data_IF_813669275335
#
_entry.id   IF_813669275335
#
_cell.length_a   1.000
_cell.length_b   1.000
_cell.length_c   1.000
_cell.angle_alpha   90.00
_cell.angle_beta   90.00
_cell.angle_gamma   90.00
#
_symmetry.space_group_name_H-M   'P 1'
#
loop_
_entity.id
_entity.type
_entity.pdbx_description
1 polymer ?
#
# COMPACT_ATOMS: atom_id res chain seq x y z
N UNK A 1 -15.61 1.08 -14.89
CA UNK A 1 -14.85 1.94 -14.18
C UNK A 1 -13.61 1.37 -12.79
N UNK A 2 -14.26 -0.28 -12.56
CA UNK A 2 -13.35 -0.91 -11.83
C UNK A 2 -12.00 -0.61 -12.07
N UNK A 3 -11.20 -0.93 -13.39
CA UNK A 3 -10.12 -0.60 -13.80
C UNK A 3 -9.39 0.69 -13.37
N UNK A 4 -10.40 1.62 -13.95
CA UNK A 4 -9.91 2.93 -13.31
C UNK A 4 -9.45 3.68 -12.02
N UNK A 5 -10.62 2.50 -11.25
CA UNK A 5 -10.39 2.64 -9.88
C UNK A 5 -8.82 2.15 -9.53
N UNK A 6 -8.27 1.04 -9.70
CA UNK A 6 -7.57 0.49 -9.46
C UNK A 6 -6.32 1.08 -9.72
N UNK A 7 -6.38 1.78 -11.23
CA UNK A 7 -5.04 2.10 -11.83
C UNK A 7 -4.85 3.42 -11.31
N UNK A 8 -5.73 4.35 -10.82
CA UNK A 8 -5.53 5.77 -10.43
C UNK A 8 -5.46 4.92 -8.19
N UNK A 9 -6.24 4.06 -7.83
CA UNK A 9 -5.49 3.48 -6.27
C UNK A 9 -3.96 3.51 -6.17
N UNK A 10 -3.53 2.44 -7.50
CA UNK A 10 -1.97 2.08 -7.77
C UNK A 10 -1.03 3.71 -8.18
N UNK A 11 -1.49 4.59 -8.84
CA UNK A 11 -1.02 5.38 -9.09
C UNK A 11 -0.82 6.44 -7.78
N UNK A 12 -1.96 6.86 -6.66
CA UNK A 12 -2.08 7.44 -5.96
C UNK A 12 -1.22 7.32 -4.96
N UNK A 13 -1.39 5.87 -4.35
CA UNK A 13 -1.00 5.33 -3.35
C UNK A 13 0.83 4.88 -3.47
N UNK A 14 1.18 4.68 -4.75
CA UNK A 14 3.09 4.64 -5.38
C UNK A 14 2.95 5.94 -4.80
N UNK A 15 2.73 7.11 -5.16
CA UNK A 15 3.21 8.62 -5.13
C UNK A 15 3.08 8.69 -3.23
N UNK A 16 2.33 8.62 -2.64
CA UNK A 16 2.25 8.99 -1.53
C UNK A 16 3.10 8.11 -0.31
N UNK A 17 3.37 6.47 -1.01
CA UNK A 17 4.45 6.04 -0.17
C UNK A 17 5.80 6.29 -0.83
N UNK A 18 6.17 7.19 -1.98
CA UNK A 18 7.20 7.59 -2.46
C UNK A 18 7.62 8.39 -1.48
N UNK A 19 6.71 9.67 -1.19
CA UNK A 19 6.48 10.85 -0.46
C UNK A 19 7.09 10.31 1.00
N UNK A 20 6.32 9.18 1.74
CA UNK A 20 6.22 9.08 2.89
C UNK A 20 7.85 8.39 2.87
N UNK A 21 8.33 7.82 2.10
CA UNK A 21 9.53 7.01 2.10
C UNK A 21 10.74 8.50 2.58
N UNK A 22 10.40 8.74 1.57
CA UNK A 22 11.53 10.48 1.13
C UNK A 22 11.29 11.15 2.98
N UNK A 23 10.67 11.21 3.13
CA UNK A 23 10.41 11.74 4.55
C UNK A 23 10.71 11.46 5.91
N UNK A 24 10.57 10.33 5.64
CA UNK A 24 11.05 9.39 6.53
C UNK A 24 12.86 9.01 6.71
N UNK A 25 13.39 9.11 5.34
CA UNK A 25 14.42 8.84 5.55
C UNK A 25 15.71 10.19 5.15
N UNK A 26 14.73 11.36 5.07
CA UNK A 26 15.43 12.44 5.28
C UNK A 26 15.26 12.96 6.36
N UNK A 27 14.30 12.84 7.65
CA UNK A 27 14.32 12.78 9.21
C UNK A 27 15.55 11.52 9.82
N UNK A 28 15.35 10.14 9.53
CA UNK A 28 15.99 9.34 10.44
C UNK A 28 17.45 9.75 9.58
N UNK A 29 17.72 9.99 8.34
CA UNK A 29 19.54 9.52 7.72
C UNK A 29 20.04 10.83 6.89
N UNK A 30 19.14 11.44 7.19
CA UNK A 30 19.67 13.05 6.89
C UNK A 30 19.47 13.09 5.23
N UNK A 31 19.23 12.42 4.79
CA UNK A 31 18.83 11.92 3.26
C UNK A 31 18.72 13.26 2.21
N UNK A 32 18.95 13.11 1.24
CA UNK A 32 17.98 14.54 0.85
C UNK A 32 16.52 14.24 0.27
N UNK A 33 15.78 15.23 0.08
CA UNK A 33 14.84 15.12 -0.69
C UNK A 33 14.39 14.80 -2.20
N UNK A 34 15.71 14.65 -2.74
CA UNK A 34 15.82 14.36 -4.24
C UNK A 34 16.33 13.03 -4.71
N UNK A 35 15.82 12.28 -3.63
CA UNK A 35 15.98 10.86 -3.94
C UNK A 35 14.65 10.21 -3.85
N UNK A 36 13.20 10.99 -4.20
CA UNK A 36 12.08 10.45 -3.86
C UNK A 36 11.61 10.12 -5.21
N UNK A 37 12.49 9.87 -6.30
CA UNK A 37 12.54 8.80 -7.20
C UNK A 37 13.05 7.62 -7.43
N UNK A 38 14.24 7.20 -6.50
CA UNK A 38 14.37 6.18 -6.04
C UNK A 38 13.18 5.33 -5.38
N UNK A 39 12.82 6.31 -4.18
CA UNK A 39 11.84 5.33 -3.28
C UNK A 39 10.80 5.42 -4.45
N UNK A 40 9.96 6.23 -5.46
CA UNK A 40 8.85 5.93 -6.26
C UNK A 40 9.01 4.74 -7.22
N UNK A 41 10.24 4.71 -7.61
CA UNK A 41 10.66 3.55 -8.21
C UNK A 41 10.78 1.96 -7.48
N UNK A 42 11.18 2.11 -6.52
CA UNK A 42 11.43 1.18 -5.22
C UNK A 42 9.89 0.46 -4.81
N UNK A 43 9.16 1.09 -4.40
CA UNK A 43 7.60 1.37 -4.06
C UNK A 43 6.86 0.57 -5.35
N UNK A 44 7.00 1.04 -6.59
CA UNK A 44 6.41 1.01 -7.84
C UNK A 44 6.05 -0.52 -7.84
N UNK A 45 6.62 -1.34 -7.80
CA UNK A 45 6.88 -3.06 -8.22
C UNK A 45 5.68 -3.48 -7.19
N UNK A 46 5.95 -3.32 -5.98
CA UNK A 46 5.10 -3.87 -4.62
C UNK A 46 4.04 -3.53 -4.60
N UNK A 47 3.16 -2.01 -5.04
CA UNK A 47 2.05 -1.99 -4.94
C UNK A 47 1.13 -2.39 -6.40
N UNK A 48 1.89 -2.30 -7.68
CA UNK A 48 1.70 -3.27 -8.32
C UNK A 48 1.16 -4.36 -8.84
N UNK A 49 2.70 -5.39 -7.86
CA UNK A 49 2.60 -6.82 -8.16
C UNK A 49 1.75 -7.69 -7.07
N UNK A 50 1.49 -6.58 -5.82
CA UNK A 50 0.92 -7.05 -4.21
C UNK A 50 -0.14 -6.51 -4.15
N UNK A 51 0.32 -4.84 -4.30
CA UNK A 51 -0.97 -3.62 -3.21
C UNK A 51 -2.63 -4.07 -4.37
N UNK A 52 -2.25 -3.85 -5.83
CA UNK A 52 -3.68 -4.01 -6.72
C UNK A 52 -4.07 -5.23 -6.70
N UNK A 53 -3.23 -6.61 -6.35
CA UNK A 53 -4.30 -7.75 -6.51
C UNK A 53 -4.62 -8.10 -5.40
N UNK A 54 -4.12 -7.82 -4.26
CA UNK A 54 -4.76 -7.59 -2.80
C UNK A 54 -5.86 -6.84 -2.67
N UNK A 55 -5.83 -5.56 -3.17
CA UNK A 55 -7.00 -4.69 -3.12
C UNK A 55 -8.47 -5.23 -4.32
N UNK A 56 -8.05 -5.95 -5.28
CA UNK A 56 -8.73 -6.97 -6.08
C UNK A 56 -9.27 -8.05 -5.16
N UNK A 57 -8.51 -8.68 -4.85
CA UNK A 57 -9.10 -9.57 -3.43
C UNK A 57 -10.11 -9.19 -2.26
N UNK A 58 -9.73 -7.77 -2.08
CA UNK A 58 -10.35 -7.32 -1.08
C UNK A 58 -11.98 -7.22 -1.47
N UNK A 59 -12.15 -6.72 -3.21
CA UNK A 59 -13.00 -6.23 -3.18
C UNK A 59 -14.05 -7.77 -3.40
N UNK A 60 -13.19 -8.67 -4.09
CA UNK A 60 -14.21 -9.89 -4.08
C UNK A 60 -14.18 -10.38 -2.67
N UNK A 61 -14.24 -10.57 -1.47
CA UNK A 61 -13.96 -11.46 -0.56
C UNK A 61 -15.35 -10.21 0.38
N UNK A 62 -14.88 -9.28 0.02
CA UNK A 62 -16.42 -8.35 0.75
C UNK A 62 -17.55 -7.83 -0.21
N UNK A 63 -17.48 -8.25 -1.64
CA UNK A 63 -18.58 -8.12 -2.57
C UNK A 63 -19.83 -8.02 -1.86
N UNK A 64 -20.29 -8.92 -1.15
CA UNK A 64 -21.34 -9.06 0.23
C UNK A 64 -22.25 -8.40 0.83
N UNK A 65 -20.36 -7.37 1.11
CA UNK A 65 -21.17 -6.92 2.72
C UNK A 65 -20.87 -5.40 2.35
N UNK A 66 -21.67 -4.70 3.67
CA UNK A 66 -22.00 -3.03 3.34
C UNK A 66 -21.26 -2.25 4.26
N UNK A 67 -21.06 -1.02 4.11
CA UNK A 67 -20.89 -0.21 5.21
C UNK A 67 -19.71 -0.54 5.92
N UNK A 68 -19.81 -0.32 7.64
CA UNK A 68 -18.78 -0.55 8.50
C UNK A 68 -18.18 -1.57 8.22
N UNK A 69 -18.87 -3.02 8.08
CA UNK A 69 -18.49 -4.59 7.65
C UNK A 69 -17.56 -4.40 6.79
N UNK A 70 -18.21 -4.07 5.45
CA UNK A 70 -17.08 -4.13 4.63
C UNK A 70 -15.53 -3.57 5.02
N UNK A 71 -15.39 -2.00 5.90
CA UNK A 71 -14.75 -0.89 6.06
C UNK A 71 -13.29 -2.05 6.69
N UNK A 72 -14.15 -2.66 7.66
CA UNK A 72 -13.30 -3.59 8.56
C UNK A 72 -12.80 -4.35 8.40
N UNK A 73 -13.14 -5.23 6.76
CA UNK A 73 -12.82 -6.48 6.84
C UNK A 73 -11.85 -6.09 5.42
N UNK A 74 -11.91 -4.94 4.68
CA UNK A 74 -11.14 -4.76 3.40
C UNK A 74 -9.52 -4.42 4.62
N UNK A 75 -9.84 -3.21 5.76
CA UNK A 75 -8.83 -3.06 6.73
C UNK A 75 -7.86 -4.40 6.76
N UNK A 76 -8.54 -5.42 7.57
CA UNK A 76 -7.90 -6.42 8.20
C UNK A 76 -7.17 -7.39 6.40
N UNK A 77 -7.79 -7.49 5.41
CA UNK A 77 -7.15 -8.15 4.67
C UNK A 77 -5.98 -7.17 3.65
N UNK A 78 -5.95 -5.88 3.83
CA UNK A 78 -4.53 -5.08 3.59
C UNK A 78 -4.05 -5.35 4.52
N UNK A 79 -3.79 -4.87 5.67
CA UNK A 79 -2.67 -5.52 7.16
C UNK A 79 -2.43 -6.94 6.73
N UNK A 80 -3.13 -7.80 6.75
CA UNK A 80 -2.73 -9.13 7.13
C UNK A 80 -1.87 -9.14 5.88
N UNK A 81 -2.40 -8.91 4.25
CA UNK A 81 -1.29 -8.86 3.13
C UNK A 81 -0.17 -7.89 3.56
N UNK A 82 -0.15 -6.60 3.67
CA UNK A 82 1.16 -6.18 4.20
C UNK A 82 2.36 -6.29 5.38
N UNK A 83 1.35 -7.32 6.14
CA UNK A 83 2.07 -8.00 7.32
C UNK A 83 3.18 -9.03 6.27
N UNK A 84 2.72 -10.25 5.27
CA UNK A 84 2.76 -11.18 4.81
C UNK A 84 4.08 -10.93 3.90
N UNK A 85 4.07 -9.86 3.36
CA UNK A 85 4.52 -9.21 1.81
C UNK A 85 5.86 -9.04 2.96
N UNK A 86 5.62 -7.95 4.01
CA UNK A 86 7.09 -7.34 4.75
C UNK A 86 7.53 -8.42 5.34
N UNK A 87 6.52 -9.52 5.90
CA UNK A 87 7.72 -10.76 6.43
C UNK A 87 8.64 -11.54 5.56
N UNK A 88 8.30 -11.55 4.09
CA UNK A 88 8.69 -12.18 3.11
C UNK A 88 10.03 -11.11 2.64
N UNK A 89 9.97 -10.02 2.69
CA UNK A 89 10.62 -9.38 2.17
C UNK A 89 11.88 -9.20 3.22
N UNK A 90 11.29 -9.09 4.40
CA UNK A 90 12.77 -8.86 5.96
C UNK A 90 13.05 -10.38 5.53
N UNK A 91 12.60 -11.21 5.32
CA UNK A 91 13.56 -12.87 5.30
C UNK A 91 14.38 -12.80 3.97
N UNK A 92 14.33 -12.14 2.95
CA UNK A 92 15.44 -11.95 2.01
C UNK A 92 16.36 -10.82 2.23
N UNK A 93 16.31 -9.51 2.78
CA UNK A 93 16.87 -8.45 3.22
C UNK A 93 17.37 -7.91 4.34
N UNK A 94 16.91 -9.30 5.38
CA UNK A 94 17.08 -9.38 6.69
C UNK A 94 17.05 -7.99 7.34
N UNK A 95 15.64 -7.28 7.38
CA UNK A 95 15.63 -5.72 7.99
C UNK A 95 13.68 -6.26 8.37
N UNK A 96 13.82 -5.81 9.74
CA UNK A 96 12.56 -5.46 10.35
C UNK A 96 11.54 -4.76 10.39
N UNK A 97 12.30 -3.67 9.95
CA UNK A 97 11.92 -2.47 9.39
C UNK A 97 11.35 -2.33 8.44
N UNK A 98 11.47 -3.70 7.43
CA UNK A 98 11.03 -3.66 6.60
C UNK A 98 9.64 -3.82 6.18
N UNK A 99 9.42 -5.03 7.19
CA UNK A 99 7.44 -5.03 8.00
C UNK A 99 6.76 -3.48 8.36
N UNK A 100 7.27 -2.55 9.07
CA UNK A 100 6.90 -1.22 9.27
C UNK A 100 6.56 -0.80 8.01
N UNK A 101 7.59 -0.83 7.59
CA UNK A 101 7.16 -0.17 5.86
C UNK A 101 6.07 -0.59 5.07
N UNK A 102 5.89 -1.70 5.11
CA UNK A 102 4.69 -2.38 4.28
C UNK A 102 3.37 -2.34 4.93
N UNK A 103 3.50 -2.28 6.01
CA UNK A 103 2.54 -2.13 6.61
C UNK A 103 1.84 -0.93 6.71
N UNK A 104 2.65 -0.09 7.00
CA UNK A 104 2.63 1.54 6.68
C UNK A 104 1.86 1.51 4.75
N UNK A 105 2.78 1.18 4.10
CA UNK A 105 2.03 0.86 2.30
C UNK A 105 0.81 0.54 2.45
N UNK A 106 0.15 -1.09 3.11
CA UNK A 106 -1.03 -1.22 3.28
C UNK A 106 -1.90 -0.20 3.77
N UNK A 107 -1.51 0.06 5.09
CA UNK A 107 -2.50 0.88 5.29
C UNK A 107 -2.97 2.30 4.54
N UNK A 108 -1.68 2.88 3.57
CA UNK A 108 -2.23 3.84 2.47
C UNK A 108 -3.30 3.21 1.64
N UNK A 109 -2.23 2.18 0.72
CA UNK A 109 -3.61 1.63 -0.25
C UNK A 109 -4.84 1.51 0.41
N UNK A 110 -5.16 0.72 1.41
CA UNK A 110 -6.24 0.80 1.86
C UNK A 110 -6.73 1.94 1.76
N UNK A 111 -6.65 3.00 2.24
CA UNK A 111 -7.45 4.29 2.46
C UNK A 111 -8.02 4.62 1.35
N UNK A 112 -6.47 4.83 0.45
CA UNK A 112 -6.73 5.34 -0.97
C UNK A 112 -8.12 4.38 -1.91
N UNK A 113 -8.03 3.10 -1.65
CA UNK A 113 -8.49 2.09 -2.09
C UNK A 113 -10.40 2.40 -1.76
N UNK A 114 -10.46 2.66 -0.34
CA UNK A 114 -11.61 2.49 -0.02
C UNK A 114 -12.16 4.41 -0.30
N UNK A 115 -11.29 5.20 -0.55
CA UNK A 115 -12.11 6.94 -0.50
C UNK A 115 -12.22 6.52 -2.02
N UNK A 116 -11.11 5.97 -2.83
CA UNK A 116 -11.94 5.91 -4.56
C UNK A 116 -13.03 5.28 -4.55
N UNK A 117 -13.21 4.41 -3.83
CA UNK A 117 -14.45 2.87 -3.99
C UNK A 117 -15.85 3.99 -3.59
N UNK A 118 -15.91 5.42 -2.63
CA UNK A 118 -16.89 5.94 -2.43
C UNK A 118 -17.26 6.94 -3.71
N UNK A 119 -16.43 7.28 -4.75
CA UNK A 119 -16.56 8.24 -5.53
C UNK A 119 -16.93 7.32 -6.95
N UNK A 120 -16.60 5.83 -6.80
CA UNK A 120 -16.51 4.96 -8.11
C UNK A 120 -17.11 3.71 -7.92
#
# INVERSE_FOLDING_TARGET
MIFLRKFLGFVLTTLLIGIFLTFLFAVIEGSSFLVIGLFLTGAFPFVLLIGVPVSFLSDYLTKNLNGKKRYTKAFFIHIIFGVLAGLVISFYFEGLFLVVITIIGALIFWLVDEFLRIKF
#
